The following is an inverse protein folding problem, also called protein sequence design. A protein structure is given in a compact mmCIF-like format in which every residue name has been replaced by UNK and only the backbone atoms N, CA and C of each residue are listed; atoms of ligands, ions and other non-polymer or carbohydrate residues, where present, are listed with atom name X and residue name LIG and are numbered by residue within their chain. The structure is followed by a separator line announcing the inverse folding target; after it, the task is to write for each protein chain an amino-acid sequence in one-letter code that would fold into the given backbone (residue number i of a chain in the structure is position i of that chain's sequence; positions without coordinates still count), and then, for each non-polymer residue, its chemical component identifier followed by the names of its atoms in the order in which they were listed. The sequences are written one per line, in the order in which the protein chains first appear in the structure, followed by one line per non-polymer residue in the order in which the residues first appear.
data_IF_015669551307
#
_entry.id   IF_015669551307
#
_cell.length_a   1.000
_cell.length_b   1.000
_cell.length_c   1.000
_cell.angle_alpha   90.00
_cell.angle_beta   90.00
_cell.angle_gamma   90.00
#
_symmetry.space_group_name_H-M   'P 1'
#
loop_
_entity.id
_entity.type
_entity.pdbx_description
1 polymer ?
#
# COMPACT_ATOMS: atom_id res chain seq x y z
N UNK A 1 35.00 2.19 46.42
CA UNK A 1 33.91 2.62 46.52
C UNK A 1 34.06 4.36 46.05
N UNK A 2 33.70 4.52 44.91
CA UNK A 2 33.47 5.56 43.98
C UNK A 2 33.02 7.07 45.16
N UNK A 3 33.96 7.61 45.77
CA UNK A 3 33.94 8.62 46.45
C UNK A 3 34.35 10.25 45.66
N UNK A 4 33.99 10.18 44.57
CA UNK A 4 33.37 11.18 43.23
C UNK A 4 32.71 12.38 43.92
N UNK A 5 32.04 11.99 44.71
CA UNK A 5 31.05 12.93 45.20
C UNK A 5 31.44 13.68 45.98
N UNK A 6 30.68 15.30 45.97
CA UNK A 6 31.71 16.79 46.92
C UNK A 6 30.64 16.22 48.19
N UNK A 7 31.97 16.77 49.13
CA UNK A 7 31.37 16.76 50.69
C UNK A 7 30.74 17.53 50.77
N UNK A 8 30.40 18.80 50.01
CA UNK A 8 29.47 19.76 50.16
C UNK A 8 28.23 19.57 50.57
N UNK A 9 27.22 19.72 51.12
CA UNK A 9 25.30 19.38 51.20
C UNK A 9 24.91 19.93 50.00
N UNK A 10 25.20 21.30 49.80
CA UNK A 10 24.69 22.15 48.45
C UNK A 10 24.67 21.65 47.21
N UNK A 11 26.08 21.40 46.88
CA UNK A 11 26.42 20.77 45.54
C UNK A 11 25.57 19.39 45.44
N UNK A 12 25.68 18.21 47.00
CA UNK A 12 25.13 17.19 46.77
C UNK A 12 23.20 17.16 46.57
N UNK A 13 22.81 18.02 47.10
CA UNK A 13 20.86 18.29 46.64
C UNK A 13 21.10 19.20 44.98
N UNK A 14 22.00 19.57 44.71
CA UNK A 14 21.80 20.31 43.27
C UNK A 14 22.10 19.11 42.56
N UNK A 15 22.96 18.16 42.70
CA UNK A 15 23.15 17.06 41.79
C UNK A 15 22.18 15.88 41.53
N UNK A 16 21.48 16.00 43.16
CA UNK A 16 20.25 14.99 43.35
C UNK A 16 19.02 15.42 42.30
N UNK A 17 18.73 16.64 42.25
CA UNK A 17 17.94 17.31 41.58
C UNK A 17 18.23 17.30 40.66
N UNK A 18 19.14 17.06 39.58
CA UNK A 18 20.05 17.69 38.48
C UNK A 18 19.91 15.56 37.50
N UNK A 19 20.55 14.76 38.79
CA UNK A 19 20.25 13.71 38.33
C UNK A 19 18.48 12.50 38.07
N UNK A 20 17.91 13.76 39.50
CA UNK A 20 16.07 13.05 39.48
C UNK A 20 15.80 13.54 37.83
N UNK A 21 15.85 15.01 37.65
CA UNK A 21 15.32 15.52 36.27
C UNK A 21 15.92 14.33 35.20
N UNK A 22 17.29 13.91 35.02
CA UNK A 22 18.01 13.33 33.61
C UNK A 22 17.16 11.65 34.10
N UNK A 23 17.32 10.99 34.94
CA UNK A 23 16.50 10.05 35.17
C UNK A 23 15.12 9.71 34.32
N UNK A 24 14.10 11.01 34.65
CA UNK A 24 12.67 10.79 34.18
C UNK A 24 13.02 11.20 32.75
N UNK A 25 13.97 11.73 31.86
CA UNK A 25 14.10 12.37 30.60
C UNK A 25 14.39 10.72 30.14
N UNK A 26 15.84 10.10 30.72
CA UNK A 26 15.74 9.14 30.19
C UNK A 26 14.59 7.82 30.43
N UNK A 27 13.67 7.61 31.40
CA UNK A 27 12.92 7.18 31.54
C UNK A 27 11.61 7.22 30.28
N UNK A 28 11.37 8.36 30.07
CA UNK A 28 10.20 8.94 29.02
C UNK A 28 11.60 8.53 27.59
N UNK A 29 12.36 8.45 27.57
CA UNK A 29 12.88 7.83 26.18
C UNK A 29 12.93 6.18 25.95
N UNK A 30 13.11 5.78 27.18
CA UNK A 30 12.88 4.65 27.05
C UNK A 30 11.27 3.82 27.19
N UNK A 31 10.28 4.45 27.67
CA UNK A 31 9.02 4.34 27.48
C UNK A 31 8.59 4.61 25.68
N UNK A 32 8.99 5.78 25.30
CA UNK A 32 9.05 6.00 23.70
C UNK A 32 9.99 5.26 22.72
N UNK A 33 10.54 4.90 22.87
CA UNK A 33 11.62 3.57 22.28
C UNK A 33 11.13 2.10 22.69
N UNK A 34 10.20 2.00 23.52
CA UNK A 34 9.70 0.14 23.97
C UNK A 34 7.87 0.04 23.26
N UNK A 35 7.75 2.09 23.16
CA UNK A 35 5.96 1.79 22.13
C UNK A 35 6.83 1.59 20.69
N UNK A 36 7.73 2.35 20.01
CA UNK A 36 7.81 1.89 18.87
C UNK A 36 7.92 0.58 18.38
N UNK A 37 8.85 0.15 19.55
CA UNK A 37 9.08 -1.52 18.90
C UNK A 37 7.97 -2.44 19.07
N UNK A 38 7.10 -1.81 20.09
CA UNK A 38 5.87 -2.59 20.67
C UNK A 38 4.40 -2.46 18.90
N UNK A 39 4.72 -1.52 18.93
CA UNK A 39 4.25 -0.60 17.57
C UNK A 39 4.78 -1.40 16.05
N UNK A 40 5.95 -1.70 16.09
CA UNK A 40 6.54 -2.53 14.84
C UNK A 40 6.64 -3.48 15.00
N UNK A 41 6.32 -4.42 16.15
CA UNK A 41 6.15 -5.74 16.56
C UNK A 41 4.65 -5.84 16.21
N UNK A 42 3.84 -5.45 17.00
CA UNK A 42 2.21 -5.40 16.62
C UNK A 42 2.51 -5.56 15.35
N UNK A 43 2.73 -4.11 14.27
CA UNK A 43 2.38 -4.11 13.02
C UNK A 43 3.17 -5.44 11.61
N UNK A 44 4.77 -5.98 12.42
CA UNK A 44 4.70 -6.99 11.66
C UNK A 44 3.52 -8.63 12.13
N UNK A 45 2.97 -8.48 13.13
CA UNK A 45 1.86 -9.48 13.49
C UNK A 45 0.68 -9.67 13.01
N UNK A 46 0.61 -8.38 12.77
CA UNK A 46 -0.58 -8.16 12.55
C UNK A 46 -1.13 -7.82 10.97
N UNK A 47 0.07 -7.92 10.03
CA UNK A 47 0.63 -7.58 8.58
C UNK A 47 -0.26 -8.71 7.56
N UNK A 48 -1.22 -8.43 6.70
CA UNK A 48 -2.31 -9.63 6.52
C UNK A 48 -0.98 -10.14 5.65
N UNK A 49 -0.92 -11.85 5.08
CA UNK A 49 -0.13 -12.59 4.36
C UNK A 49 0.06 -11.26 3.01
N UNK A 50 0.97 -11.08 2.34
CA UNK A 50 1.36 -10.87 1.14
C UNK A 50 0.11 -11.35 -0.26
N UNK A 51 -0.23 -10.82 -0.52
CA UNK A 51 -1.29 -11.71 -1.89
C UNK A 51 -0.28 -12.23 -2.73
N UNK A 52 -0.57 -13.78 -3.03
CA UNK A 52 0.10 -13.94 -3.84
C UNK A 52 0.42 -13.54 -5.41
N UNK A 53 -0.51 -12.63 -6.03
CA UNK A 53 -0.32 -12.11 -7.23
C UNK A 53 -0.80 -10.26 -7.19
N UNK A 54 -0.42 -9.48 -7.45
CA UNK A 54 -0.89 -8.22 -7.70
C UNK A 54 -0.80 -7.62 -9.07
N UNK A 55 -1.24 -6.41 -9.18
CA UNK A 55 -1.43 -6.00 -10.44
C UNK A 55 -1.11 -4.37 -10.22
N UNK A 56 0.03 -4.02 -10.79
CA UNK A 56 0.33 -2.49 -10.89
C UNK A 56 -0.95 -2.01 -11.55
N UNK A 57 -1.10 -0.91 -10.95
CA UNK A 57 -1.89 0.37 -11.65
C UNK A 57 -1.21 2.06 -12.26
N UNK A 58 -1.36 2.34 -13.78
CA UNK A 58 -0.84 3.10 -13.96
C UNK A 58 -1.25 4.39 -13.52
N UNK A 59 -0.82 5.83 -14.01
CA UNK A 59 -1.60 7.07 -13.76
C UNK A 59 -2.90 7.45 -14.81
N UNK A 60 -3.45 8.30 -14.16
CA UNK A 60 -4.44 8.77 -14.59
C UNK A 60 -5.83 8.38 -14.00
N UNK A 61 -6.97 8.31 -14.59
CA UNK A 61 -8.42 8.41 -14.11
C UNK A 61 -8.89 6.65 -14.72
N UNK A 62 -9.47 6.57 -13.66
CA UNK A 62 -10.08 4.79 -13.92
C UNK A 62 -8.14 3.60 -13.02
N UNK A 63 -7.25 4.65 -13.22
CA UNK A 63 -6.11 3.90 -12.93
C UNK A 63 -5.72 2.47 -13.68
N UNK A 64 -5.37 2.47 -14.61
CA UNK A 64 -5.63 1.43 -15.94
C UNK A 64 -4.47 0.11 -15.35
N UNK A 65 -4.93 -1.18 -15.17
CA UNK A 65 -3.57 -2.10 -15.20
C UNK A 65 -2.41 -2.12 -16.38
N UNK A 66 -1.45 -1.79 -15.69
CA UNK A 66 -0.56 -1.95 -16.57
C UNK A 66 0.69 -3.45 -16.75
N UNK A 67 0.93 -3.90 -15.59
CA UNK A 67 1.54 -4.81 -15.39
C UNK A 67 0.83 -6.12 -14.47
N UNK A 68 1.19 -7.37 -14.51
CA UNK A 68 0.93 -8.29 -13.05
C UNK A 68 2.58 -8.80 -12.97
N UNK A 69 1.98 -8.84 -11.53
CA UNK A 69 3.52 -9.55 -10.47
C UNK A 69 3.52 -10.58 -9.64
N UNK A 70 4.38 -11.26 -9.48
CA UNK A 70 3.89 -12.08 -8.25
C UNK A 70 4.00 -11.13 -6.63
N UNK A 71 3.67 -11.45 -5.53
CA UNK A 71 3.28 -10.62 -4.13
C UNK A 71 4.50 -9.79 -3.89
N UNK A 72 5.54 -10.63 -4.06
CA UNK A 72 7.00 -10.52 -3.38
C UNK A 72 7.92 -9.60 -3.86
N UNK A 73 7.27 -9.41 -5.45
CA UNK A 73 8.21 -8.50 -6.55
C UNK A 73 8.45 -7.14 -6.24
N UNK A 74 9.84 -7.00 -5.58
CA UNK A 74 10.53 -5.76 -5.55
C UNK A 74 10.56 -4.78 -6.78
N UNK A 75 10.47 -5.13 -7.79
CA UNK A 75 10.09 -3.83 -8.77
C UNK A 75 8.81 -3.78 -9.17
N UNK A 76 7.35 -4.02 -8.15
CA UNK A 76 6.17 -4.40 -8.40
C UNK A 76 6.03 -2.45 -7.52
N UNK A 77 5.41 -1.51 -8.95
CA UNK A 77 4.77 -0.43 -8.47
C UNK A 77 4.30 -0.29 -7.13
N UNK A 78 4.41 1.13 -6.18
CA UNK A 78 3.35 1.34 -5.17
C UNK A 78 1.81 1.60 -5.43
N UNK A 79 1.43 1.67 -6.85
CA UNK A 79 0.70 1.62 -7.36
C UNK A 79 -0.25 -0.04 -7.76
N UNK A 80 -0.40 -0.36 -6.33
CA UNK A 80 -1.11 -2.28 -7.07
C UNK A 80 -1.98 -2.23 -6.24
N UNK A 81 -3.40 -3.49 -6.76
CA UNK A 81 -3.96 -4.16 -6.11
C UNK A 81 -3.54 -6.00 -6.05
N UNK A 82 -4.15 -6.16 -4.64
CA UNK A 82 -4.32 -7.70 -4.86
C UNK A 82 -5.01 -8.58 -6.05
N UNK A 83 -4.49 -9.66 -6.30
CA UNK A 83 -5.21 -10.18 -7.77
C UNK A 83 -5.37 -11.74 -7.01
N UNK A 84 -6.45 -12.64 -7.16
CA UNK A 84 -6.41 -14.03 -6.98
C UNK A 84 -5.17 -14.66 -8.23
N UNK A 85 -5.34 -16.25 -8.25
CA UNK A 85 -4.41 -16.90 -9.13
C UNK A 85 -5.08 -16.98 -10.47
N UNK A 86 -6.20 -16.52 -10.24
CA UNK A 86 -7.16 -16.92 -11.76
C UNK A 86 -7.52 -15.53 -12.19
N UNK A 87 -7.66 -14.61 -11.49
CA UNK A 87 -8.06 -13.49 -12.30
C UNK A 87 -6.41 -12.63 -12.96
N UNK A 88 -5.28 -13.13 -12.30
CA UNK A 88 -3.91 -13.00 -12.65
C UNK A 88 -3.11 -13.58 -14.18
N UNK A 89 -4.30 -15.14 -13.64
CA UNK A 89 -4.49 -15.90 -15.53
C UNK A 89 -5.14 -15.04 -16.53
N UNK A 90 -6.44 -15.24 -16.17
CA UNK A 90 -7.30 -14.05 -16.75
C UNK A 90 -6.59 -12.83 -17.95
N UNK A 91 -5.86 -12.25 -16.74
CA UNK A 91 -5.51 -10.88 -17.46
C UNK A 91 -3.98 -10.97 -18.19
N UNK A 92 -3.16 -12.13 -18.00
CA UNK A 92 -2.42 -12.25 -18.49
C UNK A 92 -2.72 -13.25 -20.04
N UNK A 93 -3.45 -13.83 -19.93
CA UNK A 93 -4.02 -14.78 -21.02
C UNK A 93 -4.53 -13.41 -21.92
N UNK A 94 -5.93 -12.36 -21.26
CA UNK A 94 -5.79 -11.27 -21.86
C UNK A 94 -5.02 -10.01 -22.64
N UNK A 95 -3.48 -10.33 -22.46
CA UNK A 95 -2.50 -9.90 -22.89
C UNK A 95 -2.02 -8.61 -22.11
N UNK A 96 -2.26 -8.58 -20.94
CA UNK A 96 -1.60 -8.03 -19.92
C UNK A 96 0.07 -8.61 -19.98
N UNK A 97 1.03 -7.26 -19.41
CA UNK A 97 2.26 -7.81 -19.99
C UNK A 97 2.66 -8.58 -18.39
N UNK A 98 3.07 -9.61 -17.70
CA UNK A 98 3.78 -10.47 -17.38
C UNK A 98 5.05 -9.19 -16.78
N UNK A 99 5.29 -9.28 -15.66
CA UNK A 99 7.07 -8.49 -15.12
C UNK A 99 7.86 -9.83 -15.56
N UNK A 100 8.83 -8.55 -15.84
CA UNK A 100 10.20 -9.72 -16.80
C UNK A 100 10.97 -9.83 -15.60
N UNK A 101 11.11 -9.47 -14.09
CA UNK A 101 11.54 -9.84 -12.92
C UNK A 101 10.91 -11.18 -12.25
N UNK A 102 9.69 -10.71 -12.00
CA UNK A 102 9.21 -12.30 -11.18
C UNK A 102 9.00 -13.48 -12.04
N UNK A 103 8.71 -12.60 -13.66
CA UNK A 103 7.87 -13.62 -14.53
C UNK A 103 6.29 -13.97 -14.05
N UNK A 104 5.59 -14.02 -13.52
CA UNK A 104 4.52 -14.33 -13.14
C UNK A 104 3.62 -15.09 -14.13
N UNK A 105 4.01 -15.28 -15.24
CA UNK A 105 3.56 -15.94 -16.55
C UNK A 105 4.09 -17.67 -16.67
N UNK A 106 5.31 -17.34 -16.22
CA UNK A 106 5.94 -18.34 -15.83
C UNK A 106 5.54 -19.40 -14.67
N UNK A 107 5.65 -18.55 -13.39
CA UNK A 107 4.80 -19.01 -11.99
C UNK A 107 3.54 -19.44 -12.06
N UNK A 108 2.67 -19.15 -13.31
CA UNK A 108 1.38 -19.58 -13.35
C UNK A 108 1.15 -20.39 -14.04
N UNK A 109 1.64 -21.15 -15.20
CA UNK A 109 2.15 -22.17 -15.93
C UNK A 109 1.15 -21.64 -16.71
N UNK A 110 1.43 -21.14 -17.83
CA UNK A 110 0.69 -20.34 -18.78
C UNK A 110 1.33 -20.26 -20.24
N UNK A 111 0.89 -21.59 -20.92
CA UNK A 111 1.80 -21.45 -22.28
C UNK A 111 1.51 -20.74 -22.90
N UNK A 112 2.45 -20.29 -24.11
CA UNK A 112 2.65 -19.66 -25.34
C UNK A 112 2.44 -17.94 -25.57
N UNK A 113 2.80 -17.32 -24.05
CA UNK A 113 2.83 -16.14 -24.51
C UNK A 113 4.41 -15.57 -24.87
N UNK A 114 4.50 -14.68 -25.95
CA UNK A 114 5.04 -14.55 -26.18
C UNK A 114 5.99 -13.74 -25.51
N UNK A 115 7.46 -13.62 -25.71
CA UNK A 115 8.45 -13.34 -24.92
C UNK A 115 8.34 -11.42 -24.66
N UNK A 116 8.30 -10.90 -24.22
CA UNK A 116 7.88 -9.29 -24.62
C UNK A 116 8.41 -8.83 -25.28
N UNK A 117 8.34 -8.66 -26.08
CA UNK A 117 8.37 -7.64 -27.50
C UNK A 117 7.47 -6.03 -26.76
N UNK A 118 8.33 -4.79 -26.95
CA UNK A 118 8.06 -3.59 -25.95
C UNK A 118 7.46 -2.85 -27.38
N UNK A 119 5.58 -3.12 -27.27
CA UNK A 119 4.81 -2.63 -28.10
C UNK A 119 4.05 -1.73 -27.04
N UNK A 120 3.59 -0.23 -27.78
CA UNK A 120 3.02 0.40 -26.95
C UNK A 120 1.75 0.47 -27.00
N UNK A 121 0.78 0.83 -25.58
CA UNK A 121 -0.35 0.60 -25.18
C UNK A 121 -1.34 1.47 -25.80
N UNK A 122 -2.08 0.79 -27.37
CA UNK A 122 -2.73 0.82 -27.80
C UNK A 122 -4.55 0.52 -27.06
N UNK A 123 -4.82 1.18 -26.29
CA UNK A 123 -5.85 0.86 -24.81
C UNK A 123 -7.00 0.88 -26.11
N UNK A 124 -7.99 0.18 -26.27
CA UNK A 124 -9.29 -0.23 -27.32
C UNK A 124 -10.16 0.11 -25.80
N UNK A 125 -10.91 1.17 -26.06
CA UNK A 125 -11.80 1.66 -24.68
C UNK A 125 -13.49 0.47 -25.02
N UNK A 126 -13.61 0.03 -24.09
CA UNK A 126 -15.25 -0.71 -24.06
C UNK A 126 -15.91 0.40 -24.68
N UNK A 127 -16.69 -0.12 -25.45
CA UNK A 127 -17.97 1.22 -25.96
C UNK A 127 -18.97 1.32 -24.64
N UNK A 128 -18.81 2.53 -24.45
CA UNK A 128 -19.83 3.49 -23.59
C UNK A 128 -20.92 3.38 -23.76
N UNK A 129 -22.29 2.68 -23.37
CA UNK A 129 -23.84 2.55 -23.72
C UNK A 129 -24.00 3.77 -23.31
N UNK A 130 -24.26 4.63 -24.81
CA UNK A 130 -24.83 5.92 -24.77
C UNK A 130 -26.80 5.85 -24.43
N UNK A 131 -26.77 6.53 -23.11
CA UNK A 131 -28.48 6.33 -22.48
C UNK A 131 -28.78 7.50 -23.47
N UNK A 132 -29.70 7.47 -24.24
CA UNK A 132 -30.45 8.30 -24.27
C UNK A 132 -31.87 8.90 -23.29
N UNK A 133 -31.28 10.31 -23.08
CA UNK A 133 -32.35 10.84 -22.25
C UNK A 133 -33.71 10.93 -22.97
N UNK A 134 -34.37 10.24 -22.90
CA UNK A 134 -36.11 10.48 -23.71
C UNK A 134 -36.48 11.35 -22.81
N UNK A 135 -36.59 12.91 -23.39
CA UNK A 135 -37.70 14.02 -22.82
C UNK A 135 -38.95 13.42 -23.04
N UNK A 136 -39.29 13.36 -21.86
CA UNK A 136 -41.24 13.08 -22.06
C UNK A 136 -41.93 14.00 -21.21
N UNK A 137 -42.84 14.37 -22.35
CA UNK A 137 -43.67 16.27 -22.19
C UNK A 137 -44.81 15.88 -21.37
N UNK A 138 -44.64 16.26 -19.95
CA UNK A 138 -45.98 16.52 -18.74
C UNK A 138 -47.00 16.92 -19.60
N UNK A 139 -48.39 16.53 -19.80
CA UNK A 139 -49.65 17.15 -20.19
C UNK A 139 -50.33 17.62 -19.45
N UNK A 140 -51.27 18.94 -19.92
CA UNK A 140 -51.96 19.94 -19.45
C UNK A 140 -53.25 19.13 -18.93
N UNK A 141 -53.74 19.29 -17.65
CA UNK A 141 -55.08 19.72 -17.03
C UNK A 141 -55.02 19.85 -15.51
N UNK A 142 -55.79 20.52 -14.66
CA UNK A 142 -57.15 20.91 -14.98
C UNK A 142 -57.61 21.73 -13.92
N UNK A 143 -58.27 23.24 -14.16
CA UNK A 143 -59.80 23.32 -14.13
C UNK A 143 -60.24 23.53 -12.49
N UNK A 144 -60.53 25.36 -12.21
CA UNK A 144 -61.12 26.12 -11.46
C UNK A 144 -61.77 25.45 -10.37
N UNK A 145 -62.46 26.19 -9.55
CA UNK A 145 -63.07 27.62 -9.50
C UNK A 145 -62.66 28.71 -10.13
#
# INVERSE_FOLDING_TARGET
MFDDLPEDLPRLETLRVWHTLWLARIDAKIAAVRQRQAETEHGRRRRPEPPDWTVELGIGAGRPPVQVHAGDCHMAGKRRRPVDRDEARRLLADGMRPCTHCRPDTQLDIPGLPRGTTQASRHRPLPQGHQRHEHSPARSSHRRP
#
